data_IF_408115426977
#
_entry.id   IF_408115426977
#
_cell.length_a   1.000
_cell.length_b   1.000
_cell.length_c   1.000
_cell.angle_alpha   90.00
_cell.angle_beta   90.00
_cell.angle_gamma   90.00
#
_symmetry.space_group_name_H-M   'P 1'
#
loop_
_entity.id
_entity.type
_entity.pdbx_description
1 polymer ?
#
# COMPACT_ATOMS: atom_id res chain seq x y z
N UNK A 1 -11.07 -11.07 -13.54
CA UNK A 1 -10.34 -10.58 -12.24
C UNK A 1 -10.10 -12.07 -11.17
N UNK A 2 -8.64 -12.31 -10.56
CA UNK A 2 -8.71 -12.56 -9.86
C UNK A 2 -9.13 -12.24 -8.25
N UNK A 3 -9.87 -12.23 -7.35
CA UNK A 3 -10.04 -11.34 -6.85
C UNK A 3 -9.38 -11.66 -5.35
N UNK A 4 -9.46 -12.64 -5.11
CA UNK A 4 -8.57 -13.39 -4.03
C UNK A 4 -7.29 -13.16 -4.01
N UNK A 5 -6.47 -13.15 -4.95
CA UNK A 5 -4.78 -13.01 -5.53
C UNK A 5 -4.72 -11.56 -4.98
N UNK A 6 -5.77 -10.74 -5.79
CA UNK A 6 -5.36 -9.09 -5.69
C UNK A 6 -5.29 -8.77 -4.16
N UNK A 7 -6.10 -9.07 -2.97
CA UNK A 7 -6.54 -9.09 -1.76
C UNK A 7 -5.67 -9.69 -1.04
N UNK A 8 -4.88 -10.97 -1.58
CA UNK A 8 -4.11 -11.83 -0.70
C UNK A 8 -2.37 -11.33 -0.81
N UNK A 9 -2.25 -10.42 -2.39
CA UNK A 9 -1.21 -9.36 -2.45
C UNK A 9 -1.55 -7.99 -1.78
N UNK A 10 -2.84 -7.78 -1.53
CA UNK A 10 -2.26 -6.46 -1.10
C UNK A 10 -2.28 -6.72 0.38
N UNK A 11 -2.63 -7.98 1.45
CA UNK A 11 -2.30 -8.23 2.66
C UNK A 11 -0.86 -8.14 2.73
N UNK A 12 -0.22 -8.80 1.75
CA UNK A 12 1.39 -9.24 1.80
C UNK A 12 2.01 -7.74 1.76
N UNK A 13 1.44 -6.62 0.97
CA UNK A 13 2.17 -5.54 0.72
C UNK A 13 1.90 -4.66 2.06
N UNK A 14 0.54 -4.52 2.69
CA UNK A 14 0.37 -4.41 4.10
C UNK A 14 1.17 -5.08 4.90
N UNK A 15 1.54 -6.27 5.43
CA UNK A 15 2.64 -6.34 6.44
C UNK A 15 4.13 -5.72 6.11
N UNK A 16 4.36 -5.71 4.91
CA UNK A 16 5.80 -5.63 4.49
C UNK A 16 5.78 -3.69 4.82
N UNK A 17 4.48 -3.23 4.45
CA UNK A 17 4.22 -1.71 4.68
C UNK A 17 4.45 -1.51 6.03
N UNK A 18 4.04 -2.32 6.86
CA UNK A 18 4.16 -1.75 8.46
C UNK A 18 5.14 -2.36 9.12
N UNK A 19 5.97 -3.80 8.71
CA UNK A 19 6.99 -3.85 9.02
C UNK A 19 8.19 -2.70 9.17
N UNK A 20 8.08 -2.26 7.72
CA UNK A 20 9.23 -1.09 7.56
C UNK A 20 8.76 0.40 8.34
N UNK A 21 7.32 0.74 8.23
CA UNK A 21 7.07 1.79 8.87
C UNK A 21 7.40 1.73 10.53
N UNK A 22 6.98 0.55 11.32
CA UNK A 22 7.54 0.16 12.80
C UNK A 22 9.10 0.08 12.59
N UNK A 23 9.74 -0.48 11.55
CA UNK A 23 11.43 -0.54 12.13
C UNK A 23 11.82 0.85 11.69
N UNK A 24 11.49 1.73 10.77
CA UNK A 24 11.86 3.17 10.49
C UNK A 24 11.80 4.07 11.95
N UNK A 25 10.36 3.64 12.36
CA UNK A 25 9.98 4.77 13.41
C UNK A 25 11.04 4.07 14.61
N UNK A 26 11.67 3.24 15.00
CA UNK A 26 12.29 2.84 15.82
C UNK A 26 13.65 3.72 15.64
N UNK A 27 14.63 4.21 14.06
CA UNK A 27 16.10 4.99 14.08
C UNK A 27 15.75 6.09 14.33
N UNK A 28 16.71 6.27 15.23
CA UNK A 28 16.68 7.89 15.75
C UNK A 28 17.11 8.65 14.86
N UNK A 29 16.93 8.86 13.76
CA UNK A 29 17.26 9.70 12.41
C UNK A 29 16.38 11.53 12.91
N UNK A 30 15.23 11.76 12.88
CA UNK A 30 14.55 12.67 13.60
C UNK A 30 13.52 13.29 14.50
N UNK A 31 13.69 13.88 15.21
CA UNK A 31 12.88 14.94 16.49
C UNK A 31 11.81 14.11 16.57
N UNK A 32 10.80 14.28 15.03
CA UNK A 32 9.85 13.70 15.06
C UNK A 32 9.77 12.33 13.83
N UNK A 33 9.81 11.27 15.12
CA UNK A 33 9.49 10.07 14.34
C UNK A 33 8.56 9.62 13.90
N UNK A 34 7.38 9.70 14.25
CA UNK A 34 6.40 9.75 13.25
C UNK A 34 6.19 10.12 11.74
N UNK A 35 6.77 11.20 11.94
CA UNK A 35 6.76 12.20 10.31
C UNK A 35 7.92 11.33 9.37
N UNK A 36 9.18 10.86 10.19
CA UNK A 36 10.27 10.03 9.52
C UNK A 36 9.41 8.62 9.27
N UNK A 37 8.83 7.76 10.21
CA UNK A 37 8.32 6.95 9.60
C UNK A 37 7.75 7.16 8.09
N UNK A 38 6.45 8.07 8.27
CA UNK A 38 5.42 8.08 7.19
C UNK A 38 6.74 8.28 6.04
N UNK A 39 7.41 9.33 5.81
CA UNK A 39 8.37 10.08 4.64
C UNK A 39 8.96 8.21 3.91
N UNK A 40 9.20 7.71 5.56
CA UNK A 40 10.21 6.28 4.86
C UNK A 40 9.23 5.32 4.27
N UNK A 41 8.06 5.42 4.60
CA UNK A 41 6.73 4.41 4.37
C UNK A 41 6.35 4.78 2.67
N UNK A 42 6.04 6.09 2.54
CA UNK A 42 6.18 6.75 1.11
C UNK A 42 7.45 6.33 0.50
N UNK A 43 8.59 6.31 0.50
CA UNK A 43 9.51 5.75 -0.38
C UNK A 43 9.44 3.88 -0.54
N UNK A 44 9.10 3.39 0.49
CA UNK A 44 9.23 2.15 0.47
C UNK A 44 7.34 1.28 -0.22
N UNK A 45 6.63 2.49 0.03
CA UNK A 45 5.06 1.49 -0.58
C UNK A 45 5.79 1.34 -2.58
N UNK A 46 5.95 2.62 -2.86
CA UNK A 46 6.12 2.16 -4.79
C UNK A 46 6.75 1.13 -4.96
N UNK A 47 7.83 0.56 -4.66
CA UNK A 47 8.67 -0.63 -4.68
C UNK A 47 7.87 -2.02 -4.33
N UNK A 48 6.71 -1.91 -3.31
CA UNK A 48 6.16 -3.10 -2.57
C UNK A 48 5.19 -3.36 -3.56
N UNK A 49 4.49 -2.07 -3.96
CA UNK A 49 2.94 -1.82 -5.22
C UNK A 49 3.42 -2.79 -6.25
N UNK A 50 4.66 -2.00 -6.75
CA UNK A 50 4.98 -2.20 -8.34
C UNK A 50 4.97 -4.06 -8.27
N UNK A 51 5.55 -4.90 -7.16
CA UNK A 51 5.96 -6.02 -7.04
C UNK A 51 5.00 -6.86 -7.36
N UNK A 52 4.31 -5.83 -6.09
CA UNK A 52 2.70 -6.72 -6.31
C UNK A 52 1.97 -6.94 -7.48
N UNK A 53 2.29 -5.46 -8.07
CA UNK A 53 1.30 -5.62 -9.57
C UNK A 53 2.06 -6.83 -10.39
N UNK A 54 3.57 -6.43 -10.22
CA UNK A 54 4.37 -7.67 -11.10
C UNK A 54 3.64 -9.26 -10.48
N UNK A 55 3.66 -9.67 -9.48
CA UNK A 55 3.44 -10.95 -9.16
C UNK A 55 1.63 -11.15 -9.17
N UNK A 56 1.09 -9.95 -9.40
CA UNK A 56 -0.54 -10.38 -10.07
C UNK A 56 -0.54 -10.68 -11.29
N UNK A 57 0.47 -9.88 -12.01
CA UNK A 57 0.11 -9.83 -13.65
C UNK A 57 1.08 -11.31 -13.96
N UNK A 58 1.38 -11.79 -13.51
CA UNK A 58 1.68 -13.24 -14.04
C UNK A 58 0.82 -14.13 -13.97
N UNK A 59 0.27 -13.87 -13.40
CA UNK A 59 -0.81 -15.07 -13.48
C UNK A 59 -2.53 -14.26 -14.45
N UNK A 60 -2.61 -13.13 -14.04
CA UNK A 60 -3.77 -12.48 -14.97
C UNK A 60 -3.47 -11.54 -15.91
N UNK A 61 -3.70 -11.40 -17.10
CA UNK A 61 -2.95 -10.44 -17.76
C UNK A 61 -4.63 -9.36 -18.28
N UNK A 62 -5.39 -9.66 -17.64
CA UNK A 62 -6.71 -8.81 -18.20
C UNK A 62 -7.06 -7.71 -17.76
N UNK A 63 -6.64 -7.82 -16.43
CA UNK A 63 -7.22 -6.26 -15.21
C UNK A 63 -6.68 -5.49 -15.54
N UNK A 64 -7.72 -4.11 -15.31
CA UNK A 64 -7.16 -3.13 -15.35
C UNK A 64 -6.51 -2.26 -14.05
N UNK A 65 -4.99 -1.99 -14.46
CA UNK A 65 -4.04 -1.05 -12.84
C UNK A 65 -4.63 -0.37 -12.04
N UNK A 66 -5.98 0.16 -12.13
CA UNK A 66 -6.69 0.78 -11.42
C UNK A 66 -7.65 0.13 -10.17
N UNK A 67 -8.36 -0.86 -11.40
CA UNK A 67 -9.12 -1.67 -10.61
C UNK A 67 -8.48 -3.01 -9.41
N UNK A 68 -7.08 -3.15 -10.07
CA UNK A 68 -5.67 -3.96 -8.84
C UNK A 68 -5.57 -3.16 -7.84
N UNK A 69 -5.29 -1.78 -8.58
CA UNK A 69 -4.64 -0.89 -6.90
C UNK A 69 -5.71 -1.00 -6.10
N UNK A 70 -7.07 -0.37 -6.40
CA UNK A 70 -8.00 -0.29 -5.71
C UNK A 70 -8.56 -1.60 -4.45
N UNK A 71 -8.24 -2.75 -5.06
CA UNK A 71 -8.35 -3.95 -4.06
C UNK A 71 -7.61 -4.26 -3.45
N UNK A 72 -5.93 -4.13 -3.94
CA UNK A 72 -5.09 -4.34 -2.89
C UNK A 72 -5.22 -2.93 -1.99
N UNK A 73 -5.10 -1.82 -2.13
CA UNK A 73 -5.58 -1.19 -1.06
C UNK A 73 -6.48 -0.92 0.26
N UNK A 74 -7.98 -1.60 -0.68
CA UNK A 74 -8.92 -1.77 0.07
C UNK A 74 -8.20 -3.01 1.09
N UNK A 75 -7.78 -4.13 0.72
CA UNK A 75 -7.27 -5.04 1.81
C UNK A 75 -6.42 -4.44 2.89
N UNK A 76 -5.35 -4.06 2.52
CA UNK A 76 -4.84 -2.75 3.12
C UNK A 76 -5.30 -2.03 4.31
N UNK A 77 -6.26 -1.06 3.76
CA UNK A 77 -6.56 -0.46 4.77
C UNK A 77 -8.08 -1.10 6.03
N UNK A 78 -8.30 -2.53 5.51
CA UNK A 78 -8.89 -3.16 6.19
C UNK A 78 -7.85 -3.25 7.07
N UNK A 79 -7.03 -4.01 6.91
CA UNK A 79 -5.76 -4.21 7.77
C UNK A 79 -5.60 -3.25 9.08
N UNK A 80 -5.74 -2.24 7.98
CA UNK A 80 -5.21 -0.74 9.13
C UNK A 80 -5.93 -0.79 10.23
N UNK A 81 -7.72 -0.91 9.73
CA UNK A 81 -8.45 -0.65 10.46
C UNK A 81 -8.54 -1.75 11.65
N UNK A 82 -8.30 -2.78 11.34
CA UNK A 82 -8.19 -4.38 11.92
C UNK A 82 -7.13 -4.25 13.03
N UNK A 83 -5.97 -3.98 12.58
CA UNK A 83 -4.57 -4.05 13.17
C UNK A 83 -3.66 -2.95 13.71
N UNK A 84 -3.79 -2.31 12.50
CA UNK A 84 -2.58 -0.85 12.75
C UNK A 84 -3.15 0.43 13.54
N UNK A 85 -4.55 0.37 13.77
CA UNK A 85 -4.95 0.90 14.26
C UNK A 85 -5.25 0.97 15.52
N UNK A 86 -5.95 -0.23 15.90
CA UNK A 86 -5.94 -0.80 17.92
C UNK A 86 -4.48 -1.39 18.11
N UNK A 87 -3.84 -1.47 17.31
CA UNK A 87 -2.34 -2.34 18.04
C UNK A 87 -1.71 -1.18 17.85
N UNK A 88 -1.16 -0.14 16.89
CA UNK A 88 -0.20 0.71 16.96
C UNK A 88 -0.28 2.25 17.26
N UNK A 89 -2.02 2.43 16.26
CA UNK A 89 -2.41 4.13 16.28
C UNK A 89 -2.69 4.27 18.09
N UNK A 90 -3.80 3.60 18.49
CA UNK A 90 -4.59 3.84 19.56
C UNK A 90 -4.17 3.62 21.04
N UNK A 91 -2.48 2.67 21.06
CA UNK A 91 -1.69 2.80 22.23
C UNK A 91 -0.86 4.01 22.44
N UNK A 92 -1.01 4.56 21.22
CA UNK A 92 0.19 6.17 21.44
C UNK A 92 -0.85 7.39 21.36
N UNK A 93 -1.95 6.75 21.45
CA UNK A 93 -3.00 8.55 22.60
C UNK A 93 -3.58 9.07 20.64
N UNK A 94 -3.45 7.97 19.45
CA UNK A 94 -4.48 8.22 18.50
C UNK A 94 -5.71 8.00 18.43
N UNK A 95 -6.72 7.66 17.21
CA UNK A 95 -7.63 7.28 17.06
C UNK A 95 -8.15 7.04 15.40
N UNK A 96 -9.28 5.82 15.07
CA UNK A 96 -9.60 5.89 13.71
C UNK A 96 -9.97 6.70 13.30
N UNK A 97 -10.28 8.09 13.92
CA UNK A 97 -10.49 9.69 13.31
C UNK A 97 -9.21 10.58 12.65
N UNK A 98 -8.12 10.22 13.71
CA UNK A 98 -7.02 10.86 13.72
C UNK A 98 -6.25 10.20 12.82
N UNK A 99 -6.42 8.84 12.28
CA UNK A 99 -5.84 8.01 11.21
C UNK A 99 -5.95 7.85 10.24
N UNK A 100 -7.47 7.79 10.30
CA UNK A 100 -7.96 8.18 8.26
C UNK A 100 -8.51 10.05 8.02
N UNK A 101 -8.03 10.24 8.81
CA UNK A 101 -8.47 11.74 8.65
C UNK A 101 -6.73 12.60 7.91
N UNK A 102 -5.73 11.79 8.15
CA UNK A 102 -4.45 12.24 8.35
C UNK A 102 -4.12 12.51 6.63
N UNK A 103 -3.62 13.72 6.44
CA UNK A 103 -2.86 13.82 5.31
C UNK A 103 -2.25 12.73 4.63
N UNK A 104 -1.14 12.75 5.66
CA UNK A 104 -0.26 11.50 5.38
C UNK A 104 -0.62 9.83 4.91
N UNK A 105 -1.98 9.45 5.96
CA UNK A 105 -2.44 8.06 4.62
C UNK A 105 -3.29 8.54 3.49
N UNK A 106 -4.10 9.50 3.15
CA UNK A 106 -4.35 9.53 1.91
C UNK A 106 -3.16 9.97 0.37
N UNK A 107 -1.64 10.72 1.06
CA UNK A 107 -1.07 10.71 0.32
C UNK A 107 -0.76 9.25 -0.18
N UNK A 108 -0.33 8.61 0.85
CA UNK A 108 0.45 7.08 0.60
C UNK A 108 -0.64 6.12 -0.28
N UNK A 109 -2.10 6.45 0.10
CA UNK A 109 -3.02 5.79 -0.71
C UNK A 109 -3.29 6.40 -2.04
N UNK A 110 -2.87 7.46 -2.29
CA UNK A 110 -3.23 8.19 -3.83
C UNK A 110 -2.30 7.65 -4.72
N UNK A 111 -0.61 7.55 -3.44
CA UNK A 111 0.79 7.22 -4.69
C UNK A 111 0.83 5.94 -4.74
N UNK A 112 0.28 4.97 -3.89
CA UNK A 112 -0.33 3.42 -4.08
C UNK A 112 -1.06 3.32 -5.34
N UNK A 113 -2.47 3.95 -5.65
CA UNK A 113 -3.01 3.55 -6.58
C UNK A 113 -2.06 4.24 -8.37
N UNK A 114 -1.79 5.22 -7.84
CA UNK A 114 -0.52 5.56 -9.32
C UNK A 114 0.05 4.69 -9.40
N UNK A 115 0.67 4.09 -8.60
CA UNK A 115 2.47 3.06 -8.79
C UNK A 115 1.42 1.71 -9.74
N UNK A 116 0.18 1.68 -8.62
CA UNK A 116 -0.31 0.09 -9.71
C UNK A 116 -0.79 0.33 -10.85
N UNK A 117 -1.48 1.48 -11.19
CA UNK A 117 -1.81 2.10 -12.59
C UNK A 117 -0.74 2.46 -13.15
N UNK A 118 0.58 2.86 -13.36
CA UNK A 118 1.76 3.37 -13.93
C UNK A 118 2.58 1.84 -14.00
N UNK A 119 2.09 0.76 -13.17
CA UNK A 119 2.58 -0.60 -13.75
C UNK A 119 2.38 -1.08 -15.03
N UNK A 120 0.60 -1.22 -14.55
CA UNK A 120 -0.41 -1.41 -15.61
C UNK A 120 -0.07 -0.68 -17.07
N UNK A 121 0.03 0.31 -16.98
CA UNK A 121 0.31 1.23 -18.13
C UNK A 121 1.55 0.91 -19.02
N UNK A 122 2.90 0.76 -18.10
CA UNK A 122 4.09 0.20 -19.00
C UNK A 122 3.95 -0.66 -19.22
N UNK A 123 3.49 -1.77 -18.43
CA UNK A 123 3.99 -3.29 -18.58
C UNK A 123 3.09 -4.42 -18.79
N UNK A 124 1.64 -3.94 -18.69
CA UNK A 124 0.83 -4.76 -19.06
C UNK A 124 -0.50 -4.37 -20.66
N UNK A 125 -0.69 -2.89 -20.27
CA UNK A 125 -1.52 -2.61 -21.55
C UNK A 125 -0.60 -2.83 -22.77
N UNK A 126 0.39 -2.44 -22.99
CA UNK A 126 1.10 -2.92 -24.47
C UNK A 126 0.77 -4.36 -24.68
N UNK A 127 0.89 -5.15 -24.14
CA UNK A 127 0.78 -6.39 -24.27
C UNK A 127 -0.84 -7.41 -24.30
N UNK A 128 -1.78 -6.09 -23.61
CA UNK A 128 -3.10 -6.52 -23.92
C UNK A 128 -3.52 -5.82 -25.51
N UNK A 129 -3.01 -4.74 -25.99
CA UNK A 129 -3.39 -4.41 -27.17
C UNK A 129 -2.75 -5.44 -28.52
N UNK A 130 -1.51 -6.13 -27.99
CA UNK A 130 -1.17 -7.26 -29.12
C UNK A 130 -1.94 -8.36 -29.37
N UNK A 131 -2.98 -8.28 -28.85
CA UNK A 131 -3.80 -9.83 -28.50
C UNK A 131 -4.86 -9.11 -29.11
#
# INVERSE_FOLDING_TARGET
MKTVRALAIGFLVWILGVSAFTAIYELPLMENRYLQANVGLALVVPPLVWLGAKLYYEKVKSTHGLKLGLLMLLASVALDALVTVPMLIIPFGGSYASFFGSLDFWLIAIEFILVSLTYWYLNVRPKQQSI
#
